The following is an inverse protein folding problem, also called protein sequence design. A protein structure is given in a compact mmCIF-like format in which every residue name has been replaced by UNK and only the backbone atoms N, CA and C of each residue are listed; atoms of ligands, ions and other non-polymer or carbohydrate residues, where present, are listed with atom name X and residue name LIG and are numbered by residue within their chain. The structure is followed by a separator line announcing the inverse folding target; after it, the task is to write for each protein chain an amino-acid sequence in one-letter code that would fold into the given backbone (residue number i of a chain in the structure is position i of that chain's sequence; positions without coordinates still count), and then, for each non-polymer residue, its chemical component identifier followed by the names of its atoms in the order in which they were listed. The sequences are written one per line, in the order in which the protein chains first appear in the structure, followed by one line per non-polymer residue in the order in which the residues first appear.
data_IF_188150645147
#
_entry.id   IF_188150645147
#
_cell.length_a   1.000
_cell.length_b   1.000
_cell.length_c   1.000
_cell.angle_alpha   90.00
_cell.angle_beta   90.00
_cell.angle_gamma   90.00
#
_symmetry.space_group_name_H-M   'P 1'
#
loop_
_entity.id
_entity.type
_entity.pdbx_description
1 polymer ?
#
# COMPACT_ATOMS: atom_id res chain seq x y z
N UNK A 1 22.22 10.30 2.80
CA UNK A 1 22.69 11.24 1.58
C UNK A 1 24.64 12.04 2.25
N UNK A 2 24.36 11.66 3.46
CA UNK A 2 25.74 12.52 3.70
C UNK A 2 26.94 12.04 3.21
N UNK A 3 26.75 10.50 2.92
CA UNK A 3 27.96 9.62 2.15
C UNK A 3 27.98 9.82 0.89
N UNK A 4 27.11 10.52 0.13
CA UNK A 4 26.95 10.59 -1.49
C UNK A 4 27.73 12.35 -1.93
N UNK A 5 28.30 11.98 -3.33
CA UNK A 5 28.72 12.92 -4.03
C UNK A 5 27.50 13.94 -4.23
N UNK A 6 27.68 14.95 -4.59
CA UNK A 6 26.58 15.90 -5.65
C UNK A 6 25.77 15.23 -6.62
N UNK A 7 26.86 14.32 -7.54
CA UNK A 7 26.62 13.44 -9.02
C UNK A 7 25.42 12.67 -8.37
N UNK A 8 26.28 12.00 -7.39
CA UNK A 8 25.10 10.63 -6.92
C UNK A 8 23.66 10.94 -6.27
N UNK A 9 23.68 12.16 -5.27
CA UNK A 9 22.92 12.97 -4.77
C UNK A 9 21.72 13.19 -5.96
N UNK A 10 21.94 13.71 -7.15
CA UNK A 10 21.24 14.10 -8.21
C UNK A 10 20.57 12.73 -8.82
N UNK A 11 21.15 11.70 -9.38
CA UNK A 11 20.33 10.58 -9.19
C UNK A 11 19.27 9.84 -8.60
N UNK A 12 18.93 10.47 -6.83
CA UNK A 12 17.98 10.13 -6.12
C UNK A 12 16.53 11.26 -6.46
N UNK A 13 15.30 10.19 -6.55
CA UNK A 13 14.07 10.98 -6.88
C UNK A 13 13.61 12.04 -5.31
N UNK A 14 12.98 12.61 -5.61
CA UNK A 14 12.87 13.92 -3.99
C UNK A 14 11.04 13.67 -4.29
N UNK A 15 11.06 14.01 -2.96
CA UNK A 15 8.85 14.35 -2.84
C UNK A 15 8.43 15.47 -3.95
N UNK A 16 9.30 16.77 -3.96
CA UNK A 16 8.98 17.80 -4.61
C UNK A 16 8.71 17.45 -6.30
N UNK A 17 9.88 16.56 -6.98
CA UNK A 17 10.18 15.96 -7.83
C UNK A 17 8.97 15.17 -8.50
N UNK A 18 8.39 14.13 -7.45
CA UNK A 18 7.50 13.36 -7.12
C UNK A 18 6.20 14.31 -7.68
N UNK A 19 5.93 15.28 -6.24
CA UNK A 19 4.63 16.36 -6.64
C UNK A 19 4.93 17.02 -8.06
N UNK A 20 5.55 17.30 -9.49
CA UNK A 20 5.68 17.92 -9.85
C UNK A 20 5.42 17.07 -11.22
N UNK A 21 5.65 15.78 -10.76
CA UNK A 21 5.19 14.26 -12.12
C UNK A 21 3.58 14.48 -11.63
N UNK A 22 3.22 14.30 -10.48
CA UNK A 22 1.88 13.85 -10.12
C UNK A 22 1.08 15.24 -10.49
N UNK A 23 1.08 16.11 -10.22
CA UNK A 23 0.71 17.59 -10.62
C UNK A 23 0.61 17.85 -12.41
N UNK A 24 1.35 17.44 -13.41
CA UNK A 24 1.57 17.33 -14.88
C UNK A 24 0.67 16.31 -14.85
N UNK A 25 0.57 15.38 -14.67
CA UNK A 25 0.18 13.76 -15.07
C UNK A 25 -0.68 13.05 -14.79
N UNK A 26 -1.40 13.74 -13.53
CA UNK A 26 -2.64 12.78 -12.95
C UNK A 26 -3.79 14.10 -12.97
N UNK A 27 -4.91 14.23 -13.77
CA UNK A 27 -5.71 14.96 -14.33
C UNK A 27 -6.74 15.16 -13.02
N UNK A 28 -7.04 16.79 -12.76
CA UNK A 28 -7.68 16.88 -11.52
C UNK A 28 -9.06 16.31 -11.33
N UNK A 29 -9.41 16.00 -12.60
CA UNK A 29 -11.12 16.09 -12.45
C UNK A 29 -11.55 14.89 -11.82
N UNK A 30 -10.29 14.01 -11.83
CA UNK A 30 -10.45 12.13 -11.70
C UNK A 30 -9.84 11.90 -10.70
N UNK A 31 -9.02 12.77 -9.81
CA UNK A 31 -8.56 12.79 -8.67
C UNK A 31 -9.44 11.99 -7.70
N UNK A 32 -10.69 12.48 -7.54
CA UNK A 32 -11.77 12.53 -6.57
C UNK A 32 -12.08 10.57 -6.14
N UNK A 33 -11.92 9.88 -7.34
CA UNK A 33 -12.10 8.72 -6.93
C UNK A 33 -10.60 7.70 -6.33
N UNK A 34 -9.48 8.59 -6.17
CA UNK A 34 -8.27 8.13 -5.42
C UNK A 34 -8.49 9.07 -4.08
N UNK A 35 -9.32 9.26 -3.72
CA UNK A 35 -9.47 10.89 -2.33
C UNK A 35 -10.14 9.91 -1.44
N UNK A 36 -11.51 9.23 -2.57
CA UNK A 36 -12.82 8.46 -1.22
C UNK A 36 -12.86 6.91 -1.29
N UNK A 37 -12.58 6.29 -0.45
CA UNK A 37 -12.20 4.70 -0.42
C UNK A 37 -13.33 3.84 -0.96
N UNK A 38 -14.46 4.63 -0.60
CA UNK A 38 -15.88 4.02 -0.88
C UNK A 38 -15.99 4.31 -2.24
N UNK A 39 -15.39 5.17 -3.31
CA UNK A 39 -15.53 5.74 -4.72
C UNK A 39 -14.57 5.09 -5.12
N UNK A 40 -13.14 4.50 -4.47
CA UNK A 40 -12.22 3.72 -5.58
C UNK A 40 -12.50 2.00 -4.91
N UNK A 41 -13.06 1.74 -3.74
CA UNK A 41 -13.15 0.51 -4.01
C UNK A 41 -14.89 0.16 -5.39
N UNK A 42 -15.41 0.99 -5.62
CA UNK A 42 -16.47 0.81 -6.31
C UNK A 42 -15.75 0.87 -8.20
N UNK A 43 -15.24 1.71 -8.04
CA UNK A 43 -14.36 1.70 -9.50
C UNK A 43 -13.67 0.35 -9.83
N UNK A 44 -12.72 0.10 -8.46
CA UNK A 44 -11.88 -1.04 -8.58
C UNK A 44 -12.07 -2.18 -7.84
N UNK A 45 -13.24 -2.74 -8.05
CA UNK A 45 -13.90 -3.70 -7.25
C UNK A 45 -13.42 -5.05 -7.69
N UNK A 46 -13.30 -5.11 -8.88
CA UNK A 46 -12.56 -6.49 -9.48
C UNK A 46 -11.08 -6.82 -9.03
N UNK A 47 -10.33 -5.61 -8.72
CA UNK A 47 -9.14 -6.02 -7.66
C UNK A 47 -9.10 -5.76 -6.55
N UNK A 48 -10.15 -5.96 -5.73
CA UNK A 48 -9.96 -5.70 -4.53
C UNK A 48 -9.94 -7.51 -3.92
N UNK A 49 -10.76 -8.42 -4.44
CA UNK A 49 -10.50 -9.67 -4.31
C UNK A 49 -11.43 -10.03 -2.76
N UNK A 50 -12.01 -9.10 -2.33
CA UNK A 50 -12.34 -9.10 -0.87
C UNK A 50 -13.74 -8.40 -1.22
N UNK A 51 -14.38 -9.19 0.04
CA UNK A 51 -16.16 -8.31 0.01
C UNK A 51 -15.88 -7.05 0.87
N UNK A 52 -16.83 -6.15 0.45
CA UNK A 52 -17.03 -4.76 0.91
C UNK A 52 -18.28 -4.53 1.38
N UNK A 53 -18.53 -3.37 1.73
CA UNK A 53 -19.74 -2.58 2.24
C UNK A 53 -19.63 -1.39 2.92
N UNK A 54 -21.04 -0.64 2.71
CA UNK A 54 -20.83 0.78 3.05
C UNK A 54 -21.85 1.07 4.57
N UNK A 55 -21.55 1.74 5.61
CA UNK A 55 -22.10 1.73 7.11
C UNK A 55 -22.86 2.93 6.55
N UNK A 56 -24.11 2.75 6.79
CA UNK A 56 -25.59 3.79 6.58
C UNK A 56 -26.04 3.85 7.83
N UNK A 57 -26.84 4.80 8.27
CA UNK A 57 -28.40 4.76 8.90
C UNK A 57 -29.04 3.98 8.29
N UNK A 58 -29.56 2.81 9.54
CA UNK A 58 -30.70 2.07 9.11
C UNK A 58 -30.39 0.72 8.75
N UNK A 59 -28.72 0.13 8.55
CA UNK A 59 -28.04 -1.29 7.96
C UNK A 59 -27.43 -2.27 8.93
N UNK A 60 -27.72 -2.02 10.16
CA UNK A 60 -27.20 -2.14 11.13
C UNK A 60 -27.03 -3.58 11.01
N UNK A 61 -28.21 -4.42 10.87
CA UNK A 61 -28.61 -5.87 10.62
C UNK A 61 -27.65 -6.57 9.64
N UNK A 62 -27.63 -5.45 8.35
CA UNK A 62 -26.49 -5.63 7.28
C UNK A 62 -24.74 -5.94 7.62
N UNK A 63 -24.43 -4.97 8.47
CA UNK A 63 -23.17 -4.97 9.07
C UNK A 63 -23.14 -5.99 10.39
N UNK A 64 -23.77 -6.38 10.70
CA UNK A 64 -23.76 -7.30 12.08
C UNK A 64 -23.79 -8.91 10.64
N UNK A 65 -24.52 -8.85 10.05
CA UNK A 65 -24.39 -10.17 9.12
C UNK A 65 -22.80 -10.48 8.51
N UNK A 66 -22.62 -9.43 7.97
CA UNK A 66 -21.14 -9.29 6.98
C UNK A 66 -20.34 -9.47 8.02
N UNK A 67 -20.38 -8.82 9.68
CA UNK A 67 -19.39 -8.83 10.41
C UNK A 67 -19.24 -10.46 11.07
N UNK A 68 -20.54 -11.08 11.21
CA UNK A 68 -20.56 -12.65 11.25
C UNK A 68 -20.16 -13.55 10.62
N UNK A 69 -20.68 -13.27 9.44
CA UNK A 69 -19.49 -13.80 7.70
C UNK A 69 -18.35 -13.93 7.92
N UNK A 70 -17.41 -12.75 8.18
CA UNK A 70 -16.62 -12.76 7.93
C UNK A 70 -15.37 -12.78 9.29
N UNK A 71 -15.74 -13.18 10.55
CA UNK A 71 -15.50 -12.77 11.71
C UNK A 71 -14.35 -11.85 11.86
N UNK A 72 -13.61 -11.77 11.16
CA UNK A 72 -12.42 -10.42 11.27
C UNK A 72 -12.91 -9.53 10.32
N UNK A 73 -13.73 -7.94 10.29
CA UNK A 73 -13.52 -7.60 9.11
C UNK A 73 -12.31 -5.87 10.04
N UNK A 74 -12.12 -5.23 8.47
CA UNK A 74 -11.60 -3.74 9.10
C UNK A 74 -12.60 -2.59 8.66
N UNK A 75 -12.80 -1.77 9.24
CA UNK A 75 -12.93 -0.27 9.09
C UNK A 75 -12.50 0.52 8.58
N UNK A 76 -12.51 1.53 7.99
CA UNK A 76 -12.18 2.77 7.20
C UNK A 76 -12.94 4.17 7.18
N UNK A 77 -12.16 5.12 7.86
CA UNK A 77 -12.89 6.09 7.45
C UNK A 77 -12.45 6.77 5.40
N UNK A 78 -13.62 7.18 4.95
CA UNK A 78 -13.88 7.12 3.30
C UNK A 78 -13.12 8.31 3.06
N UNK A 79 -12.31 8.85 3.75
CA UNK A 79 -11.13 10.12 3.39
C UNK A 79 -10.56 10.21 4.60
N UNK A 80 -9.29 9.99 4.27
CA UNK A 80 -8.07 9.90 5.44
C UNK A 80 -6.84 9.20 4.87
N UNK A 81 -5.71 9.66 5.53
CA UNK A 81 -4.28 9.12 4.84
C UNK A 81 -3.73 8.47 6.26
N UNK A 82 -2.42 7.65 5.85
CA UNK A 82 -1.21 7.14 6.50
C UNK A 82 -2.23 6.37 7.46
N UNK A 83 -2.96 5.29 7.18
CA UNK A 83 -3.64 4.35 8.34
C UNK A 83 -4.33 4.93 9.27
N UNK A 84 -4.43 6.30 9.37
CA UNK A 84 -5.29 6.93 10.63
C UNK A 84 -6.72 6.37 9.99
N UNK A 85 -7.72 6.00 10.99
CA UNK A 85 -9.23 5.98 10.97
C UNK A 85 -9.06 4.32 10.20
N UNK A 86 -8.53 3.67 10.29
CA UNK A 86 -8.59 2.24 10.20
C UNK A 86 -8.11 0.88 11.31
N UNK A 87 -9.14 0.53 11.41
CA UNK A 87 -9.40 -0.29 13.24
C UNK A 87 -9.87 -1.99 12.12
N UNK A 88 -9.30 -2.42 13.23
CA UNK A 88 -10.09 -3.91 12.98
C UNK A 88 -10.83 -4.39 14.26
N UNK A 89 -11.79 -4.64 14.02
CA UNK A 89 -12.40 -5.72 14.93
C UNK A 89 -12.77 -7.22 14.61
N UNK A 90 -13.29 -7.99 15.87
CA UNK A 90 -14.09 -9.37 15.61
C UNK A 90 -14.99 -9.58 16.21
N UNK A 91 -15.80 -10.26 15.22
CA UNK A 91 -17.54 -10.29 15.47
C UNK A 91 -17.38 -11.09 16.98
N UNK A 92 -16.72 -12.12 17.57
CA UNK A 92 -16.81 -12.58 19.14
C UNK A 92 -16.70 -11.45 20.23
N UNK A 93 -15.88 -10.16 19.73
CA UNK A 93 -15.84 -9.14 20.51
C UNK A 93 -16.96 -8.10 20.67
N UNK A 94 -18.26 -8.09 20.06
CA UNK A 94 -19.36 -7.37 19.73
C UNK A 94 -20.44 -7.72 20.21
N UNK A 95 -20.59 -7.28 21.57
CA UNK A 95 -21.22 -7.41 22.74
C UNK A 95 -23.06 -7.04 22.41
N UNK A 96 -22.67 -5.79 21.66
CA UNK A 96 -24.26 -5.19 21.27
C UNK A 96 -24.06 -4.35 20.18
N UNK A 97 -24.65 -5.23 19.09
CA UNK A 97 -24.50 -4.78 17.35
C UNK A 97 -25.24 -2.82 17.47
N UNK A 98 -26.10 -2.96 18.34
CA UNK A 98 -26.25 -1.10 17.95
C UNK A 98 -25.61 -0.57 18.33
N UNK A 99 -25.53 -0.90 19.43
CA UNK A 99 -24.09 0.57 19.93
C UNK A 99 -22.91 0.28 18.83
N UNK A 100 -22.13 -0.87 18.26
CA UNK A 100 -21.46 -0.48 17.43
C UNK A 100 -21.71 -0.25 16.19
N UNK A 101 -22.80 0.00 15.53
CA UNK A 101 -23.20 0.27 14.45
C UNK A 101 -23.18 1.92 15.00
N UNK A 102 -23.76 2.39 15.85
CA UNK A 102 -24.07 3.62 16.04
C UNK A 102 -22.66 4.22 16.44
N UNK A 103 -21.84 4.08 17.13
CA UNK A 103 -20.21 3.79 17.17
C UNK A 103 -19.57 4.23 15.95
N UNK A 104 -19.39 3.14 14.61
CA UNK A 104 -19.26 3.53 12.94
C UNK A 104 -19.74 4.64 12.24
N UNK A 105 -20.88 4.88 12.59
CA UNK A 105 -21.47 6.07 12.08
C UNK A 105 -20.81 7.06 12.94
N UNK A 106 -20.66 7.52 14.42
CA UNK A 106 -20.20 8.79 15.44
C UNK A 106 -18.72 8.72 14.47
N UNK A 107 -18.24 7.51 14.54
CA UNK A 107 -16.55 7.72 14.24
C UNK A 107 -16.11 7.48 12.91
N UNK A 108 -17.01 8.12 11.95
CA UNK A 108 -16.94 8.32 10.87
C UNK A 108 -16.26 6.93 9.97
N UNK A 109 -16.13 5.73 10.60
CA UNK A 109 -15.53 4.52 9.93
C UNK A 109 -16.78 3.82 8.81
N UNK A 110 -16.77 4.12 7.68
CA UNK A 110 -18.38 4.19 7.06
C UNK A 110 -17.86 3.40 6.51
N UNK A 111 -17.11 2.54 5.93
CA UNK A 111 -15.95 1.76 4.68
C UNK A 111 -16.30 0.62 5.83
N UNK A 112 -16.43 -0.86 5.27
CA UNK A 112 -16.01 -2.42 5.79
C UNK A 112 -15.60 -3.28 4.87
N UNK A 113 -14.74 -3.68 5.23
CA UNK A 113 -13.73 -4.43 4.18
C UNK A 113 -13.85 -6.28 4.76
N UNK A 114 -13.58 -6.88 4.59
CA UNK A 114 -13.74 -8.52 4.76
C UNK A 114 -11.75 -8.15 5.12
N UNK A 115 -11.44 -8.61 5.57
CA UNK A 115 -9.39 -8.98 6.46
C UNK A 115 -9.14 -9.76 5.15
N UNK A 116 -7.92 -9.30 4.58
CA UNK A 116 -7.22 -9.75 3.70
C UNK A 116 -5.96 -10.92 4.01
N UNK A 117 -6.30 -12.40 3.70
CA UNK A 117 -5.39 -13.51 3.75
C UNK A 117 -4.32 -13.29 3.11
N UNK A 118 -3.08 -12.60 3.52
CA UNK A 118 -1.99 -12.68 2.89
C UNK A 118 -1.22 -14.04 2.64
N UNK A 119 -0.34 -13.33 1.05
CA UNK A 119 0.16 -15.14 1.10
C UNK A 119 1.29 -15.62 2.58
N UNK A 120 1.69 -16.61 2.61
CA UNK A 120 2.22 -17.62 3.59
C UNK A 120 3.60 -16.67 3.31
N UNK A 121 4.65 -16.58 2.49
CA UNK A 121 5.82 -16.21 2.90
C UNK A 121 5.47 -15.04 3.33
N UNK A 122 4.56 -13.71 2.67
CA UNK A 122 3.99 -12.62 3.55
C UNK A 122 4.32 -12.54 5.22
N UNK A 123 3.38 -14.00 5.38
CA UNK A 123 2.39 -13.93 6.74
C UNK A 123 4.11 -14.47 7.59
N UNK A 124 4.83 -15.16 7.18
CA UNK A 124 6.10 -15.77 7.63
C UNK A 124 6.90 -14.47 8.08
N UNK A 125 6.75 -13.26 7.79
CA UNK A 125 7.82 -12.46 7.54
C UNK A 125 6.96 -11.56 9.20
N UNK A 126 5.75 -10.85 9.18
CA UNK A 126 4.84 -10.58 9.84
C UNK A 126 3.47 -10.70 10.02
N UNK A 127 2.82 -12.02 10.80
CA UNK A 127 1.29 -12.55 10.69
C UNK A 127 0.43 -11.63 10.76
N UNK A 128 0.87 -10.88 12.09
CA UNK A 128 -0.17 -10.04 12.64
C UNK A 128 -0.53 -8.72 11.81
N UNK A 129 0.12 -8.04 10.78
CA UNK A 129 -0.39 -7.22 9.78
C UNK A 129 -0.23 -7.72 8.70
N UNK A 130 -0.70 -7.16 7.85
CA UNK A 130 -1.24 -6.81 6.09
C UNK A 130 -0.08 -6.44 5.89
N UNK A 131 0.94 -7.11 5.15
CA UNK A 131 2.43 -6.50 4.58
C UNK A 131 1.89 -6.12 3.22
N UNK A 132 2.07 -4.82 3.09
CA UNK A 132 2.21 -3.97 1.88
C UNK A 132 3.14 -4.14 0.96
N UNK A 133 3.13 -4.36 -0.66
CA UNK A 133 4.04 -3.84 -1.45
C UNK A 133 3.20 -2.61 -2.34
N UNK A 134 4.14 -1.69 -2.28
CA UNK A 134 4.34 0.09 -2.62
C UNK A 134 4.31 -0.25 -4.32
N UNK A 135 3.79 -0.42 -4.52
CA UNK A 135 4.43 -0.45 -6.33
C UNK A 135 4.05 1.28 -7.41
N UNK A 136 5.02 1.74 -7.34
CA UNK A 136 4.99 3.16 -7.73
C UNK A 136 5.38 2.65 -9.46
N UNK A 137 4.21 3.36 -10.66
CA UNK A 137 4.11 3.10 -11.75
C UNK A 137 3.57 4.26 -12.30
N UNK A 138 3.71 4.43 -13.66
CA UNK A 138 3.42 5.34 -14.75
C UNK A 138 2.77 4.62 -15.97
N UNK A 139 1.58 5.09 -15.83
CA UNK A 139 0.85 4.79 -17.24
C UNK A 139 1.12 5.75 -18.83
N UNK A 140 1.82 5.76 -19.85
CA UNK A 140 1.84 6.50 -20.41
C UNK A 140 0.84 6.67 -21.66
N UNK A 141 -0.53 5.86 -21.52
CA UNK A 141 -1.46 5.59 -22.36
C UNK A 141 -1.02 4.84 -23.17
N UNK A 142 -0.40 3.84 -23.23
CA UNK A 142 -0.06 2.29 -23.68
C UNK A 142 0.15 1.51 -22.95
N UNK A 143 1.63 1.79 -22.14
CA UNK A 143 2.55 1.34 -21.43
C UNK A 143 2.71 1.47 -19.83
N UNK A 144 2.50 0.49 -18.96
CA UNK A 144 2.65 1.14 -17.74
C UNK A 144 4.25 0.75 -17.33
N UNK A 145 5.20 1.57 -16.88
CA UNK A 145 5.81 1.58 -16.14
C UNK A 145 5.94 1.38 -14.84
N UNK A 146 6.60 0.06 -14.06
CA UNK A 146 7.10 0.44 -12.92
C UNK A 146 8.55 0.63 -12.34
N UNK A 147 8.42 1.80 -11.66
CA UNK A 147 9.42 2.90 -11.60
C UNK A 147 9.96 2.40 -10.49
N UNK A 148 9.49 2.30 -8.95
CA UNK A 148 10.12 1.53 -7.70
C UNK A 148 9.21 0.46 -7.43
N UNK A 149 9.41 -0.39 -6.33
CA UNK A 149 9.13 -1.13 -5.42
C UNK A 149 9.30 -1.37 -4.32
N UNK A 150 8.57 -1.30 -3.26
CA UNK A 150 9.40 -1.28 -1.88
C UNK A 150 8.19 -2.04 -1.11
N UNK A 151 8.93 -3.02 -0.23
CA UNK A 151 8.03 -3.89 0.82
C UNK A 151 8.09 -3.37 1.86
N UNK A 152 6.12 -3.17 2.31
CA UNK A 152 6.39 -2.76 3.96
C UNK A 152 5.99 -3.48 4.67
N UNK A 153 6.85 -3.76 5.64
CA UNK A 153 6.54 -4.61 7.21
C UNK A 153 5.75 -4.12 8.20
N UNK A 154 4.84 -4.99 9.20
CA UNK A 154 3.80 -4.24 10.14
C UNK A 154 4.94 -4.62 11.17
N UNK A 155 3.91 -3.84 12.26
CA UNK A 155 4.67 -4.54 13.43
C UNK A 155 3.43 -5.15 14.43
N UNK A 156 2.95 -5.92 14.25
CA UNK A 156 1.49 -6.58 14.57
C UNK A 156 0.16 -5.14 14.78
N UNK A 157 0.47 -4.33 14.47
CA UNK A 157 -0.45 -3.05 14.48
C UNK A 157 -1.63 -3.74 12.80
N UNK A 158 -2.75 -2.78 13.04
CA UNK A 158 -3.75 -3.24 11.90
C UNK A 158 -3.01 -2.68 10.66
N UNK A 159 -2.26 -1.71 10.45
CA UNK A 159 -1.25 -1.35 9.12
C UNK A 159 -0.16 -1.20 9.56
N UNK A 160 0.45 -1.58 8.54
CA UNK A 160 2.04 -1.88 7.72
C UNK A 160 3.07 -0.05 7.78
N UNK A 161 2.47 0.79 8.07
CA UNK A 161 2.20 2.44 8.09
C UNK A 161 3.70 2.76 9.34
N UNK A 162 4.73 3.60 8.39
CA UNK A 162 5.67 3.47 9.94
C UNK A 162 5.61 4.08 11.03
N UNK A 163 4.48 5.15 10.77
CA UNK A 163 3.50 5.79 12.60
C UNK A 163 3.42 4.37 13.45
N UNK A 164 3.05 3.89 13.11
CA UNK A 164 2.80 2.16 13.93
C UNK A 164 4.20 1.02 14.21
N UNK A 165 5.10 1.50 14.02
CA UNK A 165 6.58 0.72 13.50
C UNK A 165 6.60 0.20 12.65
N UNK A 166 5.92 0.27 11.55
CA UNK A 166 6.58 -0.29 10.39
C UNK A 166 8.02 0.02 9.62
N UNK A 167 8.22 -0.46 8.83
CA UNK A 167 9.36 -0.07 8.08
C UNK A 167 9.28 -0.63 6.77
N UNK A 168 10.13 -0.31 5.91
CA UNK A 168 10.41 -0.99 4.62
C UNK A 168 11.59 -1.40 3.69
N UNK A 169 11.85 -1.79 3.01
CA UNK A 169 12.98 -2.60 2.19
C UNK A 169 12.94 -2.37 0.56
N UNK A 170 13.71 -1.52 -0.77
CA UNK A 170 13.18 -1.86 -1.56
C UNK A 170 13.85 -3.63 -1.93
N UNK A 171 12.85 -3.36 -3.26
CA UNK A 171 12.75 -4.47 -4.13
C UNK A 171 13.54 -4.53 -5.77
N UNK A 172 14.30 -4.81 -6.00
CA UNK A 172 14.75 -5.65 -7.70
C UNK A 172 13.31 -5.59 -8.28
N UNK A 173 13.83 -5.72 -9.71
CA UNK A 173 12.45 -6.04 -10.42
C UNK A 173 12.08 -7.60 -10.65
N UNK A 174 12.90 -8.17 -9.80
CA UNK A 174 12.49 -9.77 -9.89
C UNK A 174 11.94 -10.14 -8.20
N UNK A 175 11.87 -8.51 -7.56
CA UNK A 175 11.26 -9.00 -6.59
C UNK A 175 12.09 -9.34 -5.40
N UNK A 176 13.21 -9.09 -5.01
CA UNK A 176 14.10 -9.69 -3.95
C UNK A 176 14.11 -8.07 -3.17
N UNK A 177 14.43 -7.85 -1.96
CA UNK A 177 14.75 -7.31 -1.20
C UNK A 177 16.49 -6.58 -1.44
N UNK A 178 16.94 -5.97 -1.56
CA UNK A 178 18.32 -5.35 -1.99
C UNK A 178 18.85 -4.71 -0.93
N UNK A 179 18.50 -4.83 -0.09
CA UNK A 179 18.93 -5.29 1.78
C UNK A 179 18.69 -5.17 2.92
N UNK A 180 18.61 -4.39 4.03
CA UNK A 180 17.97 -4.71 4.92
C UNK A 180 16.58 -3.28 5.13
N UNK A 181 15.91 -3.91 6.14
CA UNK A 181 15.54 -2.71 5.90
C UNK A 181 15.54 -1.61 6.56
N UNK A 182 14.66 -0.01 6.59
CA UNK A 182 14.77 0.79 7.35
C UNK A 182 13.38 1.73 7.57
N UNK A 183 13.38 2.22 8.44
CA UNK A 183 11.80 3.05 9.27
C UNK A 183 12.32 4.71 9.02
N UNK A 184 11.31 5.52 9.42
CA UNK A 184 11.48 6.81 8.92
C UNK A 184 12.34 7.54 10.03
N UNK A 185 12.97 6.86 11.21
CA UNK A 185 13.29 7.48 12.03
C UNK A 185 15.11 7.11 11.52
N UNK A 186 15.31 6.29 10.63
CA UNK A 186 16.65 5.49 10.02
C UNK A 186 17.26 4.56 10.83
N UNK A 187 16.14 4.13 11.63
CA UNK A 187 17.02 2.22 12.63
C UNK A 187 16.94 1.84 11.22
N UNK A 188 17.78 0.23 11.10
CA UNK A 188 18.13 -0.33 10.23
C UNK A 188 17.70 -1.81 10.81
N UNK A 189 16.93 -2.44 9.87
CA UNK A 189 15.95 -3.66 10.53
C UNK A 189 16.61 -4.90 9.53
N UNK A 190 18.09 -5.76 10.39
CA UNK A 190 18.56 -6.76 8.94
C UNK A 190 17.77 -8.05 9.32
N UNK A 191 17.26 -7.85 10.23
CA UNK A 191 15.88 -9.44 10.72
C UNK A 191 14.50 -8.22 11.29
N UNK A 192 13.75 -9.08 10.65
CA UNK A 192 12.23 -8.27 11.65
C UNK A 192 12.34 -8.33 13.05
N UNK A 193 11.85 -7.49 13.96
CA UNK A 193 11.91 -7.46 15.12
C UNK A 193 11.31 -8.30 15.76
N UNK A 194 10.55 -8.46 15.62
CA UNK A 194 9.29 -9.77 16.12
C UNK A 194 9.21 -11.11 15.27
N UNK A 195 9.69 -11.60 14.64
CA UNK A 195 9.92 -12.98 14.13
C UNK A 195 11.45 -13.38 13.76
N UNK A 196 12.31 -12.38 13.82
CA UNK A 196 13.61 -12.86 13.77
C UNK A 196 13.83 -12.75 12.02
N UNK A 197 12.89 -13.19 10.83
CA UNK A 197 12.95 -13.46 9.82
C UNK A 197 14.11 -12.55 9.00
N UNK A 198 15.48 -13.02 8.27
CA UNK A 198 16.06 -11.86 8.13
C UNK A 198 15.42 -11.35 6.65
N UNK A 199 15.43 -9.79 6.72
CA UNK A 199 15.11 -8.90 5.61
C UNK A 199 15.28 -8.87 4.30
N UNK A 200 16.57 -9.01 4.05
CA UNK A 200 17.46 -9.24 2.90
C UNK A 200 17.34 -10.61 2.04
N UNK A 201 16.96 -11.70 2.64
CA UNK A 201 16.55 -12.87 1.93
C UNK A 201 15.16 -12.73 1.48
N UNK A 202 14.10 -11.62 1.84
CA UNK A 202 13.25 -11.51 1.25
C UNK A 202 12.76 -11.51 -0.15
N UNK A 203 11.80 -12.87 -0.84
CA UNK A 203 11.54 -12.45 -2.05
C UNK A 203 9.94 -12.32 -2.13
N UNK A 204 9.28 -11.06 -2.89
CA UNK A 204 8.27 -11.30 -2.88
C UNK A 204 7.13 -12.14 -3.72
N UNK A 205 6.14 -13.01 -3.04
CA UNK A 205 5.90 -14.34 -4.20
C UNK A 205 5.25 -13.46 -5.45
N UNK A 206 4.79 -14.43 -6.70
CA UNK A 206 4.62 -14.21 -7.62
C UNK A 206 4.48 -12.86 -8.40
N UNK A 207 5.70 -12.48 -8.38
CA UNK A 207 5.89 -10.92 -9.09
C UNK A 207 5.67 -10.82 -10.37
N UNK A 208 5.80 -11.76 -11.56
CA UNK A 208 5.20 -11.64 -12.49
C UNK A 208 3.50 -11.18 -12.58
N UNK A 209 2.66 -11.78 -11.48
CA UNK A 209 1.28 -11.46 -11.57
C UNK A 209 1.24 -10.05 -10.96
N UNK A 210 1.87 -9.57 -9.93
CA UNK A 210 2.03 -8.39 -9.47
C UNK A 210 2.13 -7.16 -10.80
N UNK A 211 3.32 -7.60 -11.77
CA UNK A 211 3.31 -6.90 -12.45
C UNK A 211 2.23 -6.71 -13.60
N UNK A 212 1.42 -7.77 -14.31
CA UNK A 212 0.38 -8.11 -14.59
C UNK A 212 -1.01 -7.23 -14.48
N UNK A 213 -1.10 -7.37 -12.84
CA UNK A 213 -1.73 -6.87 -12.00
C UNK A 213 -2.12 -5.80 -12.07
N UNK A 214 -0.97 -4.84 -11.54
CA UNK A 214 -0.60 -3.15 -11.69
C UNK A 214 -0.55 -2.62 -12.97
N UNK A 215 -0.43 -3.34 -14.54
CA UNK A 215 -1.00 -2.93 -15.60
C UNK A 215 -2.42 -2.77 -15.77
N UNK A 216 -2.96 -4.18 -15.84
CA UNK A 216 -4.34 -4.33 -15.23
C UNK A 216 -5.37 -2.77 -14.82
N UNK A 217 -4.70 -2.34 -13.28
CA UNK A 217 -4.92 -1.45 -12.24
C UNK A 217 -5.15 -0.36 -12.92
N UNK A 218 -3.80 0.36 -13.32
CA UNK A 218 -3.27 1.63 -13.87
C UNK A 218 -4.17 1.56 -15.17
N UNK A 219 -5.00 1.07 -16.29
CA UNK A 219 -5.57 1.04 -17.04
C UNK A 219 -7.12 1.82 -16.99
N UNK A 220 -7.64 1.31 -15.12
CA UNK A 220 -9.28 1.58 -15.02
C UNK A 220 -9.12 3.12 -15.41
N UNK A 221 -8.55 3.97 -14.78
CA UNK A 221 -8.29 5.54 -14.87
C UNK A 221 -6.97 6.30 -15.38
N UNK A 222 -7.03 5.87 -16.67
CA UNK A 222 -5.77 6.20 -17.47
C UNK A 222 -5.12 7.68 -17.43
N UNK A 223 -6.72 8.79 -16.85
CA UNK A 223 -6.39 9.89 -16.61
C UNK A 223 -5.53 10.36 -15.38
N UNK A 224 -5.41 9.60 -14.54
CA UNK A 224 -4.75 9.93 -13.46
C UNK A 224 -3.05 8.76 -13.61
N UNK A 225 -1.89 9.03 -14.15
CA UNK A 225 -0.92 8.62 -14.63
C UNK A 225 -0.18 7.83 -13.94
N UNK A 226 0.13 8.69 -13.14
CA UNK A 226 1.21 8.82 -12.11
C UNK A 226 1.01 8.07 -10.46
N UNK A 227 0.94 6.76 -10.40
CA UNK A 227 0.05 6.18 -9.03
C UNK A 227 1.24 5.27 -8.51
N UNK A 228 1.29 5.26 -6.52
CA UNK A 228 1.43 4.35 -6.08
C UNK A 228 0.59 3.42 -5.56
N UNK A 229 0.65 2.01 -6.03
CA UNK A 229 -0.48 0.79 -5.63
C UNK A 229 -0.09 0.28 -4.45
N UNK A 230 -0.89 0.31 -3.44
CA UNK A 230 -0.32 -0.49 -2.54
C UNK A 230 -1.12 -1.64 -2.77
N UNK A 231 -0.44 -3.04 -3.15
CA UNK A 231 -0.90 -4.62 -3.23
C UNK A 231 -0.37 -4.89 -1.77
N UNK A 232 -1.38 -6.10 -1.84
CA UNK A 232 -1.08 -7.96 -0.82
C UNK A 232 -1.13 -8.66 -2.08
N UNK A 233 -0.27 -9.53 -1.72
CA UNK A 233 0.40 -11.06 -2.52
C UNK A 233 -0.92 -12.18 -1.68
N UNK A 234 -2.12 -12.62 -2.10
CA UNK A 234 -2.56 -13.62 -1.37
C UNK A 234 -2.36 -14.83 -1.88
N UNK A 235 -2.66 -15.72 -1.30
CA UNK A 235 -2.55 -16.93 -1.65
C UNK A 235 -3.24 -17.65 -3.15
N UNK A 236 -4.07 -16.83 -3.35
CA UNK A 236 -5.19 -16.45 -4.86
C UNK A 236 -4.35 -15.25 -6.21
N UNK A 237 -3.45 -14.75 -5.39
CA UNK A 237 -2.88 -13.59 -6.07
C UNK A 237 -2.60 -12.10 -5.66
N UNK A 238 -2.75 -11.23 -6.53
CA UNK A 238 -2.03 -10.07 -5.74
C UNK A 238 -3.71 -9.11 -5.46
N UNK A 239 -3.57 -8.30 -4.37
CA UNK A 239 -4.81 -7.98 -4.23
C UNK A 239 -4.67 -6.64 -4.43
N UNK A 240 -5.73 -5.22 -4.76
CA UNK A 240 -5.74 -3.61 -4.42
C UNK A 240 -5.98 -3.35 -3.46
N UNK A 241 -4.76 -2.90 -2.24
CA UNK A 241 -5.76 -2.25 -1.17
C UNK A 241 -5.67 -1.13 -1.31
N UNK A 242 -4.99 -0.07 -1.50
CA UNK A 242 -5.43 1.27 -1.96
C UNK A 242 -4.58 2.07 -2.84
N UNK A 243 -4.65 3.30 -3.18
CA UNK A 243 -3.77 4.06 -3.67
C UNK A 243 -3.20 5.33 -3.34
N UNK A 244 -2.24 5.39 -4.17
CA UNK A 244 -1.48 6.56 -3.26
C UNK A 244 -1.22 7.93 -4.52
N UNK A 245 -2.44 8.41 -5.18
CA UNK A 245 -2.37 8.92 -6.51
C UNK A 245 -1.05 10.02 -6.36
N UNK A 246 -0.72 10.76 -5.21
CA UNK A 246 0.96 11.30 -5.52
C UNK A 246 2.13 10.66 -5.19
N UNK A 247 1.97 9.26 -5.21
CA UNK A 247 2.71 7.95 -5.15
C UNK A 247 3.73 8.26 -4.08
N UNK A 248 4.21 9.52 -3.31
CA UNK A 248 5.16 9.28 -2.44
C UNK A 248 6.34 9.01 -3.15
N UNK A 249 7.97 9.09 -2.22
CA UNK A 249 8.96 8.75 -3.16
C UNK A 249 9.87 7.04 -1.72
N UNK A 250 9.84 6.58 -2.59
CA UNK A 250 10.39 5.01 -1.99
C UNK A 250 12.43 4.95 -2.61
N UNK A 251 13.41 5.32 -2.01
CA UNK A 251 14.13 5.01 -2.27
C UNK A 251 15.49 4.18 -1.43
N UNK A 252 15.92 3.50 -1.98
CA UNK A 252 17.45 2.55 -1.44
C UNK A 252 18.10 3.98 -0.41
N UNK A 253 17.83 3.35 0.73
CA UNK A 253 18.94 3.35 1.59
C UNK A 253 20.78 4.08 1.83
N UNK A 254 21.50 4.49 0.92
CA UNK A 254 22.82 4.03 0.66
C UNK A 254 23.71 3.72 1.49
N UNK A 255 23.60 4.29 2.88
CA UNK A 255 24.15 3.88 4.29
C UNK A 255 23.61 2.58 4.48
N UNK A 256 22.81 1.76 4.12
CA UNK A 256 22.41 0.26 4.57
C UNK A 256 22.61 -0.64 3.31
N UNK A 257 21.95 -0.22 2.13
CA UNK A 257 21.76 -1.42 1.02
C UNK A 257 23.60 -0.87 0.00
N UNK A 258 24.03 0.16 0.21
CA UNK A 258 25.60 0.53 -0.38
C UNK A 258 25.23 0.76 -1.71
N UNK A 259 24.22 1.05 -2.05
CA UNK A 259 23.73 1.28 -3.52
C UNK A 259 23.82 3.29 -3.64
N UNK A 260 24.51 3.39 -4.61
CA UNK A 260 24.77 4.98 -4.27
C UNK A 260 23.92 5.39 -5.58
N UNK A 261 23.37 4.40 -6.45
CA UNK A 261 22.11 5.37 -7.35
C UNK A 261 21.24 5.26 -7.10
N UNK A 262 20.13 6.09 -6.99
CA UNK A 262 18.44 6.43 -6.99
C UNK A 262 18.25 5.63 -7.81
N UNK A 263 16.93 6.13 -8.01
CA UNK A 263 15.86 5.52 -9.21
C UNK A 263 15.22 6.77 -10.64
N UNK A 264 15.99 7.72 -10.24
CA UNK A 264 15.63 8.81 -11.07
C UNK A 264 15.86 9.12 -12.32
N UNK A 265 17.07 8.37 -12.88
CA UNK A 265 17.39 7.98 -14.10
C UNK A 265 15.75 7.00 -15.02
N UNK A 266 15.37 5.90 -14.15
CA UNK A 266 14.13 5.62 -14.36
C UNK A 266 13.26 6.18 -14.51
N UNK A 267 12.76 6.65 -14.03
CA UNK A 267 11.80 7.84 -14.04
C UNK A 267 11.82 8.75 -15.38
N UNK A 268 13.17 9.39 -15.15
CA UNK A 268 13.15 10.13 -16.57
C UNK A 268 12.84 9.15 -17.72
N UNK A 269 13.71 8.45 -18.09
CA UNK A 269 13.50 7.25 -19.12
C UNK A 269 11.97 6.96 -19.34
N UNK A 270 11.19 7.22 -18.52
CA UNK A 270 9.85 6.49 -18.47
C UNK A 270 8.70 7.90 -18.44
N UNK A 271 8.85 8.96 -18.23
CA UNK A 271 8.25 9.79 -18.13
C UNK A 271 8.67 11.26 -18.88
N UNK A 272 10.36 11.07 -18.81
CA UNK A 272 10.68 12.01 -20.14
C UNK A 272 10.43 13.83 -19.30
N UNK A 273 11.38 13.66 -18.02
CA UNK A 273 11.64 15.50 -17.43
C UNK A 273 12.60 15.69 -17.30
#
# INVERSE_FOLDING_TARGET
FAILSPAERATYMTHPVSNEISQRYDHPDYRGVFQDKIEFDRVFSEFLRREWMVVEEGNADAVRAFTEKHGTIVTKEPVGQAGTGVHRYHAEDIENWTEFHAGLLTRGELLIEQLIVQHPDLAAVCPGTVNTTRVTAFFDGDTTHILAIAQKFGRGAVSDQMTFGGFYTMLDDDGHAVGAGYDSHGHVHEHHPDTDFPIAEFQLPMMEEVRTFVDRVARVVPQVQYVGWDIVVSPDGPVLVEDNWGAGVYENKPSVTGIRTGHKDRYRAAIGF
#
